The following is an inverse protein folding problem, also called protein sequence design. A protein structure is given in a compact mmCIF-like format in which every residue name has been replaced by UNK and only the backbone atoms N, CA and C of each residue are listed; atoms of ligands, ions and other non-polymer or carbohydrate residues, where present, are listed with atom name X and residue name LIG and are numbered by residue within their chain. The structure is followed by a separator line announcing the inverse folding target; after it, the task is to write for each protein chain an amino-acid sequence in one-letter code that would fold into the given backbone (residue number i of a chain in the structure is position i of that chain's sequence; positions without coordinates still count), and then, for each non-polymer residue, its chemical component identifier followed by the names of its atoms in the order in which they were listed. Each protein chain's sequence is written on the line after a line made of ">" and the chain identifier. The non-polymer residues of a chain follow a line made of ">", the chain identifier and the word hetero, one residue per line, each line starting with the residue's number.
data_IF_907502107799
#
_entry.id   IF_907502107799
#
_cell.length_a   1.000
_cell.length_b   1.000
_cell.length_c   1.000
_cell.angle_alpha   90.00
_cell.angle_beta   90.00
_cell.angle_gamma   90.00
#
_symmetry.space_group_name_H-M   'P 1'
#
loop_
_entity.id
_entity.type
_entity.pdbx_description
1 polymer ?
#
# COMPACT_ATOMS: atom_id res chain seq x y z
N UNK A 1 19.73 -15.07 3.37
CA UNK A 1 18.25 -14.83 3.36
C UNK A 1 18.33 -13.90 4.78
N UNK A 2 18.89 -13.69 5.62
CA UNK A 2 18.73 -12.86 6.58
C UNK A 2 18.07 -11.65 6.95
N UNK A 3 18.01 -11.06 5.94
CA UNK A 3 18.02 -9.39 6.12
C UNK A 3 16.78 -9.13 4.81
N UNK A 4 16.37 -10.36 4.31
CA UNK A 4 15.30 -10.44 2.88
C UNK A 4 14.06 -9.65 3.36
N UNK A 5 13.25 -9.88 4.56
CA UNK A 5 12.71 -9.14 5.19
C UNK A 5 12.50 -7.75 5.69
N UNK A 6 13.84 -7.75 5.44
CA UNK A 6 13.90 -5.82 6.42
C UNK A 6 13.95 -5.47 5.39
N UNK A 7 14.75 -5.68 4.08
CA UNK A 7 14.54 -4.79 2.79
C UNK A 7 13.79 -4.45 2.15
N UNK A 8 12.57 -5.66 2.01
CA UNK A 8 11.15 -5.77 1.59
C UNK A 8 9.84 -5.03 2.16
N UNK A 9 10.36 -4.72 4.06
CA UNK A 9 9.79 -3.61 4.96
C UNK A 9 9.85 -2.20 4.39
N UNK A 10 11.85 -2.10 3.98
CA UNK A 10 12.39 -0.39 3.71
C UNK A 10 11.77 -0.21 2.43
N UNK A 11 11.73 -0.76 1.06
CA UNK A 11 10.92 -0.52 0.03
C UNK A 11 9.78 -0.80 -0.09
N UNK A 12 8.90 -1.17 1.06
CA UNK A 12 7.54 -1.42 0.50
C UNK A 12 7.02 0.04 1.60
N UNK A 13 7.43 0.52 2.40
CA UNK A 13 7.58 1.76 3.02
C UNK A 13 8.33 3.28 2.19
N UNK A 14 9.08 2.76 1.47
CA UNK A 14 9.27 3.69 0.44
C UNK A 14 8.58 3.83 -0.46
N UNK A 15 7.38 3.01 -1.06
CA UNK A 15 6.92 2.55 -2.29
C UNK A 15 5.82 3.47 -1.67
N UNK A 16 4.92 3.49 -0.48
CA UNK A 16 4.02 4.11 0.36
C UNK A 16 4.41 5.46 -0.13
N UNK A 17 5.53 5.75 0.36
CA UNK A 17 5.95 7.35 0.23
C UNK A 17 6.19 7.91 -0.89
N UNK A 18 6.58 7.13 -1.99
CA UNK A 18 6.53 7.59 -3.51
C UNK A 18 4.87 7.35 -4.49
N UNK A 19 4.02 6.43 -3.77
CA UNK A 19 2.82 6.56 -4.29
C UNK A 19 1.85 7.52 -3.58
N UNK A 20 2.52 8.06 -2.64
CA UNK A 20 1.64 9.52 -2.14
C UNK A 20 2.28 10.73 -2.66
N UNK A 21 3.80 10.75 -2.75
CA UNK A 21 4.09 11.84 -3.76
C UNK A 21 4.02 11.85 -4.89
N UNK A 22 3.39 10.37 -5.74
CA UNK A 22 3.34 10.98 -7.30
C UNK A 22 1.74 11.23 -7.66
N UNK A 23 0.63 10.42 -6.49
CA UNK A 23 -0.42 10.68 -6.70
C UNK A 23 -0.85 11.88 -6.43
N UNK A 24 -0.58 12.49 -4.95
CA UNK A 24 -1.10 13.48 -4.50
C UNK A 24 -0.32 14.89 -4.79
N UNK A 25 1.19 15.05 -5.02
CA UNK A 25 1.59 16.32 -5.55
C UNK A 25 1.97 16.27 -7.19
N UNK A 26 2.21 15.32 -7.77
CA UNK A 26 2.56 15.10 -8.96
C UNK A 26 1.67 15.12 -10.08
N UNK A 27 0.77 14.45 -9.83
CA UNK A 27 -0.31 13.64 -10.77
C UNK A 27 -1.91 14.25 -10.09
N UNK A 28 -2.10 14.95 -9.17
CA UNK A 28 -2.71 15.58 -8.00
C UNK A 28 -4.22 15.19 -8.99
N UNK A 29 -3.97 16.52 -9.84
CA UNK A 29 -5.39 16.48 -10.88
C UNK A 29 -5.99 15.58 -11.67
N UNK A 30 -4.85 14.94 -12.17
CA UNK A 30 -5.45 13.21 -13.19
C UNK A 30 -6.27 11.96 -11.66
N UNK A 31 -5.44 11.99 -10.55
CA UNK A 31 -6.34 11.09 -9.16
C UNK A 31 -7.40 11.67 -9.13
N UNK A 32 -7.29 13.02 -8.91
CA UNK A 32 -9.12 13.38 -8.63
C UNK A 32 -10.16 13.07 -10.01
N UNK A 33 -9.74 13.50 -11.16
CA UNK A 33 -10.85 12.91 -11.79
C UNK A 33 -10.58 11.86 -11.88
N UNK A 34 -9.69 10.91 -12.07
CA UNK A 34 -10.08 9.27 -12.19
C UNK A 34 -11.04 8.82 -10.37
N UNK A 35 -10.54 9.31 -9.13
CA UNK A 35 -11.75 9.54 -8.59
C UNK A 35 -12.76 9.40 -9.06
N UNK A 36 -13.17 11.07 -9.49
CA UNK A 36 -15.05 11.10 -9.36
C UNK A 36 -15.48 10.28 -10.65
N UNK A 37 -14.34 9.79 -11.75
CA UNK A 37 -15.03 8.72 -12.78
C UNK A 37 -15.22 7.43 -11.85
N UNK A 38 -14.71 6.98 -11.12
CA UNK A 38 -14.75 5.88 -10.06
C UNK A 38 -16.16 5.77 -9.35
N UNK A 39 -16.03 7.09 -8.85
CA UNK A 39 -17.36 7.02 -8.28
C UNK A 39 -18.73 7.17 -9.04
N UNK A 40 -18.62 7.57 -10.09
CA UNK A 40 -20.03 7.79 -10.95
C UNK A 40 -20.21 6.09 -11.40
N UNK A 41 -18.85 5.45 -11.46
CA UNK A 41 -19.23 3.86 -12.25
C UNK A 41 -19.77 2.93 -10.80
N UNK A 42 -19.46 3.14 -9.24
CA UNK A 42 -19.62 2.69 -8.65
C UNK A 42 -20.61 3.07 -7.94
N UNK A 43 -21.00 4.38 -8.00
CA UNK A 43 -22.50 4.60 -7.03
C UNK A 43 -21.91 4.61 -5.54
N UNK A 44 -20.65 4.83 -4.88
CA UNK A 44 -20.56 5.06 -3.70
C UNK A 44 -19.66 5.02 -3.13
N UNK A 45 -19.42 5.77 -1.97
CA UNK A 45 -17.69 6.49 -1.33
C UNK A 45 -17.56 5.26 -1.10
N UNK A 46 -17.45 4.28 0.14
CA UNK A 46 -17.03 3.20 0.15
C UNK A 46 -16.48 2.59 -0.94
N UNK A 47 -17.32 2.04 -1.57
CA UNK A 47 -16.65 0.92 -2.73
C UNK A 47 -15.62 2.29 -3.96
N UNK A 48 -15.62 3.24 -4.01
CA UNK A 48 -14.51 4.12 -4.77
C UNK A 48 -13.22 3.94 -3.92
N UNK A 49 -13.58 4.45 -2.61
CA UNK A 49 -12.16 4.05 -1.31
C UNK A 49 -11.83 2.58 -2.05
N UNK A 50 -12.62 1.49 -1.43
CA UNK A 50 -11.82 0.38 -2.19
C UNK A 50 -10.85 0.39 -3.16
N UNK A 51 -11.59 0.90 -4.45
CA UNK A 51 -11.12 0.44 -5.58
C UNK A 51 -9.78 1.40 -5.46
N UNK A 52 -9.49 2.36 -5.17
CA UNK A 52 -8.39 3.21 -4.46
C UNK A 52 -7.57 3.16 -3.71
N UNK A 53 -7.74 1.94 -2.75
CA UNK A 53 -7.12 0.64 -1.45
C UNK A 53 -6.19 -0.20 -2.93
N UNK A 54 -7.32 -0.62 -3.39
CA UNK A 54 -6.59 -2.04 -4.69
C UNK A 54 -5.60 -1.36 -5.38
N UNK A 55 -5.95 -0.03 -5.91
CA UNK A 55 -5.27 0.11 -6.71
C UNK A 55 -3.87 0.99 -6.33
N UNK A 56 -3.54 1.14 -5.17
CA UNK A 56 -2.81 1.29 -4.33
C UNK A 56 -1.36 0.21 -3.97
N UNK A 57 -2.65 -1.14 -3.36
CA UNK A 57 -1.80 -2.56 -3.54
C UNK A 57 -1.35 -2.79 -5.05
N UNK A 58 -1.91 -2.16 -6.06
CA UNK A 58 -1.47 -2.89 -7.53
C UNK A 58 -0.14 -2.26 -7.82
N UNK A 59 -0.05 -0.40 -7.27
CA UNK A 59 1.56 -0.13 -7.41
C UNK A 59 2.12 -1.01 -6.17
N UNK A 60 2.13 -1.19 -5.57
CA UNK A 60 2.91 -1.64 -4.82
C UNK A 60 3.08 -3.32 -5.16
N UNK A 61 2.48 -4.08 -5.49
CA UNK A 61 3.06 -5.12 -6.33
C UNK A 61 3.80 -4.93 -7.79
N UNK A 62 3.60 -3.93 -8.13
CA UNK A 62 4.35 -3.35 -9.51
C UNK A 62 5.54 -2.95 -8.72
N UNK A 63 6.09 -1.79 -8.12
CA UNK A 63 7.02 -1.65 -7.73
C UNK A 63 8.43 -2.89 -6.64
N UNK A 64 7.93 -3.40 -5.79
CA UNK A 64 8.14 -4.40 -4.98
C UNK A 64 8.28 -5.91 -6.21
N UNK A 65 7.80 -6.04 -6.81
CA UNK A 65 8.30 -7.28 -7.89
C UNK A 65 9.09 -6.61 -9.04
N UNK A 66 9.21 -5.22 -9.50
CA UNK A 66 10.39 -5.04 -9.93
C UNK A 66 11.66 -4.67 -9.45
N UNK A 67 11.33 -4.22 -8.21
CA UNK A 67 13.04 -4.09 -7.44
C UNK A 67 13.56 -5.09 -6.93
N UNK A 68 12.60 -6.38 -6.46
CA UNK A 68 13.07 -7.56 -6.11
C UNK A 68 13.12 -9.42 -7.19
N UNK A 69 12.84 -8.64 -8.12
CA UNK A 69 12.45 -9.30 -9.69
C UNK A 69 11.98 -10.71 -9.06
N UNK A 70 10.74 -10.67 -8.31
CA UNK A 70 10.34 -11.85 -7.77
C UNK A 70 8.53 -11.69 -7.62
N UNK A 71 7.73 -11.64 -8.25
CA UNK A 71 6.50 -11.94 -8.50
C UNK A 71 5.63 -12.16 -7.15
N UNK A 72 6.11 -13.34 -6.53
CA UNK A 72 5.83 -13.47 -5.21
C UNK A 72 6.54 -12.55 -4.10
N UNK A 73 7.08 -11.65 -4.02
CA UNK A 73 7.13 -10.27 -3.02
C UNK A 73 5.98 -9.32 -3.39
N UNK A 74 6.17 -9.18 -4.60
CA UNK A 74 5.20 -8.30 -4.95
C UNK A 74 3.71 -8.56 -4.35
N UNK A 75 3.14 -9.72 -4.73
CA UNK A 75 1.86 -10.13 -4.39
C UNK A 75 1.87 -10.15 -2.54
N UNK A 76 2.91 -10.66 -2.07
CA UNK A 76 3.01 -10.80 -0.79
C UNK A 76 2.90 -8.96 -0.13
N UNK A 77 3.46 -8.57 -0.63
CA UNK A 77 3.68 -7.00 -0.41
C UNK A 77 2.27 -6.35 -0.33
N UNK A 78 1.82 -6.67 -1.83
CA UNK A 78 -0.03 -5.56 -1.87
C UNK A 78 -0.17 -6.24 -1.00
N UNK A 79 -0.73 -7.59 -1.23
CA UNK A 79 -1.56 -8.00 0.10
C UNK A 79 -1.58 -7.54 1.25
N UNK A 80 -0.42 -7.75 2.11
CA UNK A 80 -0.49 -7.16 3.36
C UNK A 80 -0.65 -6.08 3.62
N UNK A 81 -0.46 -4.73 2.57
CA UNK A 81 -0.75 -3.05 2.63
C UNK A 81 -2.15 -3.17 2.61
N UNK A 82 -2.54 -4.20 1.58
CA UNK A 82 -4.30 -4.09 1.27
C UNK A 82 -5.00 -3.76 2.23
N UNK A 83 -4.35 -5.46 3.38
CA UNK A 83 -4.99 -5.79 4.79
C UNK A 83 -5.00 -4.59 5.56
N UNK A 84 -3.62 -4.10 5.70
CA UNK A 84 -3.54 -3.34 7.03
C UNK A 84 -4.39 -2.12 6.29
N UNK A 85 -4.76 -1.80 4.98
CA UNK A 85 -5.14 -0.71 5.02
C UNK A 85 -6.88 -0.59 5.35
N UNK A 86 -6.99 -1.74 5.04
CA UNK A 86 -8.95 -2.16 5.23
C UNK A 86 -9.33 -2.28 6.78
N UNK A 87 -8.04 -3.14 7.44
CA UNK A 87 -8.22 -2.84 8.74
C UNK A 87 -8.31 -2.14 9.53
N UNK A 88 -6.83 -0.56 9.43
CA UNK A 88 -7.35 0.44 10.29
C UNK A 88 -8.11 1.18 10.14
N UNK A 89 -8.61 1.27 8.81
CA UNK A 89 -9.80 2.33 8.27
C UNK A 89 -11.44 1.87 9.40
N UNK A 90 -11.41 0.60 8.78
CA UNK A 90 -12.54 -0.16 9.80
C UNK A 90 -12.29 -0.04 11.42
N UNK A 91 -11.05 -0.53 11.82
CA UNK A 91 -10.99 -0.35 13.49
C UNK A 91 -10.40 0.76 14.37
N UNK A 92 -10.01 1.57 13.19
CA UNK A 92 -9.08 2.61 14.18
C UNK A 92 -9.68 4.51 13.75
N UNK A 93 -9.78 4.13 12.14
CA UNK A 93 -11.02 5.38 11.86
C UNK A 93 -10.12 6.84 11.38
N UNK A 94 -9.43 7.71 12.40
CA UNK A 94 -8.21 8.34 12.21
C UNK A 94 -7.20 8.16 12.57
N UNK A 95 -6.44 8.40 12.15
CA UNK A 95 -4.84 8.23 12.29
C UNK A 95 -4.09 9.55 11.38
N UNK A 96 -3.03 10.29 11.88
CA UNK A 96 -2.38 11.24 11.47
C UNK A 96 -1.25 10.27 10.41
N UNK A 97 -0.66 10.81 9.65
CA UNK A 97 0.12 10.69 8.71
C UNK A 97 1.33 9.61 9.61
N UNK A 98 2.18 9.97 10.41
CA UNK A 98 3.16 9.28 11.05
C UNK A 98 3.02 8.10 11.54
N UNK A 99 1.54 8.33 12.16
CA UNK A 99 0.72 7.07 13.22
C UNK A 99 0.51 6.08 12.04
N UNK A 100 -0.03 6.33 10.92
CA UNK A 100 -0.28 5.20 9.69
C UNK A 100 0.86 4.50 9.04
N UNK A 101 1.99 5.43 8.65
CA UNK A 101 3.15 5.25 8.32
C UNK A 101 3.84 3.85 9.29
N UNK A 102 4.30 4.31 10.85
CA UNK A 102 4.51 3.63 11.74
C UNK A 102 3.57 1.92 11.54
N UNK A 103 2.49 2.53 11.47
CA UNK A 103 1.95 0.83 11.61
C UNK A 103 1.82 0.37 10.49
N UNK A 104 1.78 0.76 9.17
CA UNK A 104 2.34 -0.42 8.14
C UNK A 104 3.42 -1.00 8.57
N UNK A 105 5.04 0.07 8.72
CA UNK A 105 6.10 -0.32 8.61
C UNK A 105 6.35 -1.45 9.73
N UNK A 106 5.24 -1.29 11.16
CA UNK A 106 5.59 -2.38 12.15
C UNK A 106 4.77 -3.76 11.55
N UNK A 107 3.77 -3.71 11.13
CA UNK A 107 2.84 -4.62 10.81
C UNK A 107 3.58 -5.65 9.29
N UNK A 108 4.02 -4.78 8.55
CA UNK A 108 4.82 -5.71 7.28
C UNK A 108 6.07 -6.35 7.62
N UNK A 109 6.29 -5.54 8.69
CA UNK A 109 7.89 -5.95 9.21
C UNK A 109 7.82 -7.45 9.57
N UNK A 110 6.95 -7.15 10.64
CA UNK A 110 6.37 -8.64 11.44
C UNK A 110 6.01 -9.78 10.23
N UNK A 111 5.10 -9.02 9.30
CA UNK A 111 4.70 -10.22 8.39
C UNK A 111 6.09 -11.23 7.76
N UNK A 112 6.89 -10.05 7.00
CA UNK A 112 8.20 -10.40 5.99
C UNK A 112 8.88 -11.08 7.30
N UNK A 113 9.08 -10.51 8.16
CA UNK A 113 10.04 -11.65 9.21
C UNK A 113 9.47 -12.81 9.68
N UNK A 114 7.77 -13.34 9.96
CA UNK A 114 7.89 -14.79 9.84
C UNK A 114 8.10 -15.45 8.53
N UNK A 115 8.06 -15.13 7.40
CA UNK A 115 7.73 -15.62 6.21
C UNK A 115 9.81 -15.95 6.07
N UNK A 116 10.13 -14.65 5.87
CA UNK A 116 11.69 -14.80 5.50
C UNK A 116 12.72 -14.16 6.39
N UNK A 117 12.60 -14.54 7.76
CA UNK A 117 13.61 -14.02 8.96
C UNK A 117 14.16 -15.43 9.54
N UNK A 118 13.51 -16.79 9.16
CA UNK A 118 13.67 -18.04 9.82
C UNK A 118 15.21 -18.82 8.26
#
# INVERSE_FOLDING_TARGET
>A
MELLWFYVAIVLAISDILHTQLMWKVLNNFYIILGGLIYQSVDSPAKTWLVHELMEAAFHFVVLTLVFLSPTIGILAAFIHFVIDVCHTVLIGHMGELEHRALHFIIESAFFIAIYGL
#
